data_IF_575437193525
#
_entry.id   IF_575437193525
#
_cell.length_a   1.000
_cell.length_b   1.000
_cell.length_c   1.000
_cell.angle_alpha   90.00
_cell.angle_beta   90.00
_cell.angle_gamma   90.00
#
_symmetry.space_group_name_H-M   'P 1'
#
loop_
_entity.id
_entity.type
_entity.pdbx_description
1 polymer ?
#
# COMPACT_ATOMS: atom_id res chain seq x y z
N UNK A 1 9.87 -33.36 33.89
CA UNK A 1 9.11 -32.27 33.38
C UNK A 1 9.02 -31.92 32.42
N UNK A 2 7.64 -31.91 31.85
CA UNK A 2 7.67 -31.80 30.68
C UNK A 2 7.49 -30.74 29.55
N UNK A 3 8.04 -30.69 28.56
CA UNK A 3 8.00 -29.66 27.46
C UNK A 3 6.69 -30.14 26.78
N UNK A 4 5.65 -28.78 27.21
CA UNK A 4 4.63 -28.39 25.94
C UNK A 4 5.37 -27.61 25.34
N UNK A 5 5.52 -28.81 23.67
CA UNK A 5 5.75 -27.51 22.49
C UNK A 5 5.29 -26.07 22.18
N UNK A 6 5.97 -25.12 22.20
CA UNK A 6 6.21 -24.06 21.74
C UNK A 6 6.12 -23.69 20.24
N UNK A 7 4.90 -23.97 19.50
CA UNK A 7 4.79 -23.90 17.89
C UNK A 7 5.81 -24.72 16.83
N UNK A 8 5.36 -24.90 15.56
CA UNK A 8 6.39 -25.21 14.83
C UNK A 8 7.37 -24.53 14.10
N UNK A 9 7.41 -23.04 14.66
CA UNK A 9 8.03 -22.13 13.88
C UNK A 9 9.42 -21.92 14.12
N UNK A 10 9.95 -22.16 13.17
CA UNK A 10 11.59 -22.16 13.88
C UNK A 10 12.29 -21.02 14.52
N UNK A 11 11.87 -19.78 14.14
CA UNK A 11 12.78 -18.35 14.62
C UNK A 11 11.89 -18.15 16.31
N UNK A 12 10.67 -18.85 16.03
CA UNK A 12 10.44 -18.95 17.82
C UNK A 12 11.32 -20.38 18.90
N UNK A 13 12.13 -21.04 18.67
CA UNK A 13 13.12 -21.76 19.07
C UNK A 13 13.76 -21.12 19.52
N UNK A 14 14.85 -21.61 20.40
CA UNK A 14 16.24 -21.16 21.11
C UNK A 14 17.05 -21.37 19.92
N UNK A 15 17.28 -22.47 19.21
CA UNK A 15 18.45 -22.46 18.12
C UNK A 15 18.19 -21.59 16.65
N UNK A 16 16.76 -20.93 16.68
CA UNK A 16 15.87 -19.82 15.95
C UNK A 16 16.44 -18.47 16.68
N UNK A 17 16.57 -18.27 17.47
CA UNK A 17 16.70 -16.90 18.35
C UNK A 17 18.38 -17.07 18.14
N UNK A 18 19.40 -18.27 18.33
CA UNK A 18 20.62 -18.24 18.30
C UNK A 18 21.02 -17.87 16.89
N UNK A 19 19.88 -18.36 15.41
CA UNK A 19 20.57 -18.05 14.52
C UNK A 19 19.91 -16.39 13.83
N UNK A 20 18.62 -16.14 14.56
CA UNK A 20 19.21 -14.65 13.91
C UNK A 20 20.02 -13.64 14.64
N UNK A 21 20.79 -13.89 16.11
CA UNK A 21 21.66 -13.13 16.27
C UNK A 21 22.93 -13.27 15.37
N UNK A 22 23.09 -14.60 15.30
CA UNK A 22 24.27 -15.17 14.44
C UNK A 22 24.14 -14.12 12.96
N UNK A 23 23.11 -13.99 12.00
CA UNK A 23 23.12 -13.60 10.43
C UNK A 23 22.76 -12.10 11.23
N UNK A 24 22.28 -11.43 12.09
CA UNK A 24 22.43 -10.34 12.21
C UNK A 24 24.24 -9.54 12.69
N UNK A 25 24.87 -10.44 13.17
CA UNK A 25 25.76 -10.17 13.17
C UNK A 25 26.09 -9.00 14.49
N UNK A 26 24.99 -9.35 15.80
CA UNK A 26 24.97 -8.36 16.62
C UNK A 26 25.42 -8.80 18.23
N UNK A 27 25.85 -8.22 18.98
CA UNK A 27 26.32 -8.97 20.51
C UNK A 27 25.10 -8.38 21.07
N UNK A 28 24.38 -7.24 20.77
CA UNK A 28 23.29 -6.81 21.56
C UNK A 28 22.19 -6.54 20.97
N UNK A 29 21.11 -5.88 21.37
CA UNK A 29 20.17 -5.30 20.48
C UNK A 29 20.15 -3.82 19.89
N UNK A 30 21.54 -2.92 20.40
CA UNK A 30 21.33 -1.72 19.72
C UNK A 30 22.67 -2.15 18.73
N UNK A 31 23.66 -3.11 18.35
CA UNK A 31 24.49 -3.27 17.58
C UNK A 31 23.42 -4.08 16.36
N UNK A 32 22.45 -4.77 16.90
CA UNK A 32 22.00 -6.05 15.64
C UNK A 32 20.82 -4.74 14.60
N UNK A 33 20.83 -3.87 16.02
CA UNK A 33 19.43 -2.84 15.15
C UNK A 33 20.22 -2.02 14.19
N UNK A 34 21.46 -1.62 14.76
CA UNK A 34 22.44 -0.62 13.83
C UNK A 34 22.47 -1.28 12.48
N UNK A 35 23.05 -2.62 12.82
CA UNK A 35 23.81 -3.09 11.38
C UNK A 35 22.56 -3.66 10.55
N UNK A 36 21.44 -3.95 11.23
CA UNK A 36 20.11 -4.17 10.20
C UNK A 36 19.79 -3.17 9.29
N UNK A 37 19.89 -1.81 10.33
CA UNK A 37 19.28 -0.79 9.54
C UNK A 37 20.30 -0.38 8.65
N UNK A 38 21.72 -0.57 8.83
CA UNK A 38 23.07 -0.45 7.79
C UNK A 38 22.91 -0.79 6.31
N UNK A 39 22.30 -2.13 6.50
CA UNK A 39 22.06 -3.38 5.61
C UNK A 39 20.49 -2.71 4.83
N UNK A 40 19.98 -2.77 5.40
CA UNK A 40 18.51 -2.23 4.84
C UNK A 40 18.62 -1.63 4.01
N UNK A 41 20.05 -0.45 3.68
CA UNK A 41 19.62 0.68 2.64
C UNK A 41 20.52 -0.20 1.69
N UNK A 42 21.21 -1.10 1.22
CA UNK A 42 21.99 -1.87 0.28
C UNK A 42 21.04 -2.65 -0.14
N UNK A 43 20.34 -2.26 -1.33
CA UNK A 43 19.49 -3.54 -1.88
C UNK A 43 20.20 -4.84 -2.08
N UNK A 44 21.58 -4.65 -2.24
CA UNK A 44 22.00 -6.26 -2.96
C UNK A 44 22.32 -7.02 -1.44
N UNK A 45 22.62 -6.13 -0.46
CA UNK A 45 22.91 -7.11 0.37
C UNK A 45 21.67 -7.53 1.34
N UNK A 46 20.67 -6.75 1.61
CA UNK A 46 19.29 -7.15 2.71
C UNK A 46 18.93 -8.00 1.40
N UNK A 47 19.01 -7.92 0.24
CA UNK A 47 17.91 -9.71 -0.44
C UNK A 47 19.06 -10.72 -0.18
N UNK A 48 20.16 -10.51 -0.33
CA UNK A 48 21.35 -12.20 -0.07
C UNK A 48 20.77 -11.77 2.13
N UNK A 49 20.65 -11.24 2.89
CA UNK A 49 20.41 -12.03 3.55
C UNK A 49 18.93 -12.29 4.48
N UNK A 50 18.15 -11.72 3.22
CA UNK A 50 16.41 -12.24 2.79
C UNK A 50 16.48 -13.53 2.89
N UNK A 51 17.42 -13.76 1.40
CA UNK A 51 17.63 -15.18 1.51
C UNK A 51 18.09 -15.99 2.39
N UNK A 52 19.03 -15.49 3.40
CA UNK A 52 19.43 -16.65 4.02
C UNK A 52 18.87 -17.33 5.09
N UNK A 53 17.97 -16.10 5.44
CA UNK A 53 16.79 -15.79 6.58
C UNK A 53 15.48 -16.77 5.80
N UNK A 54 15.82 -17.05 4.77
CA UNK A 54 15.04 -17.70 3.76
C UNK A 54 15.19 -19.29 3.93
N UNK A 55 16.37 -19.64 3.95
CA UNK A 55 16.83 -21.12 3.94
C UNK A 55 16.59 -21.93 5.10
N UNK A 56 16.43 -21.18 6.28
CA UNK A 56 15.89 -21.87 7.67
C UNK A 56 14.48 -21.42 7.71
N UNK A 57 13.37 -20.60 7.58
CA UNK A 57 12.29 -20.82 7.41
C UNK A 57 11.54 -20.34 6.09
N UNK A 58 10.47 -20.35 5.88
CA UNK A 58 9.74 -20.21 4.11
C UNK A 58 8.81 -19.58 4.82
N UNK A 59 7.96 -19.87 6.16
CA UNK A 59 6.59 -19.28 6.61
C UNK A 59 6.99 -17.85 7.07
N UNK A 60 7.02 -17.06 6.24
CA UNK A 60 6.33 -15.31 6.62
C UNK A 60 5.16 -15.04 6.89
N UNK A 61 4.01 -15.48 7.31
CA UNK A 61 3.11 -14.94 8.06
C UNK A 61 2.73 -14.81 9.15
N UNK A 62 3.80 -14.78 10.14
CA UNK A 62 4.07 -14.11 11.52
C UNK A 62 5.76 -13.36 11.31
N UNK A 63 5.52 -12.62 12.46
CA UNK A 63 6.78 -11.89 12.18
C UNK A 63 8.06 -12.58 13.49
N UNK A 64 9.17 -12.91 12.35
CA UNK A 64 10.47 -13.68 12.92
C UNK A 64 11.18 -12.89 14.02
N UNK A 65 11.30 -11.61 14.34
CA UNK A 65 11.67 -11.23 15.53
C UNK A 65 11.09 -10.67 16.96
N UNK A 66 10.11 -10.93 16.46
CA UNK A 66 9.22 -10.57 17.93
C UNK A 66 9.28 -10.64 19.14
N UNK A 67 9.80 -12.19 19.21
CA UNK A 67 10.78 -12.87 20.54
C UNK A 67 11.53 -12.47 20.66
N UNK A 68 12.54 -12.33 19.93
CA UNK A 68 13.57 -12.09 20.35
C UNK A 68 14.05 -10.70 20.40
N UNK A 69 13.22 -9.47 19.77
CA UNK A 69 13.24 -8.56 20.04
C UNK A 69 12.74 -8.39 21.76
N UNK A 70 11.77 -8.92 21.78
CA UNK A 70 10.94 -9.34 23.41
C UNK A 70 11.93 -9.38 24.23
N UNK A 71 12.77 -10.25 23.90
CA UNK A 71 13.70 -10.94 25.09
C UNK A 71 14.58 -10.14 25.45
N UNK A 72 15.63 -9.45 24.30
CA UNK A 72 15.73 -8.17 24.21
C UNK A 72 15.98 -7.29 25.09
N UNK A 73 14.82 -6.78 24.44
CA UNK A 73 14.12 -5.48 25.08
C UNK A 73 13.57 -5.58 26.72
N UNK A 74 13.47 -6.53 27.16
CA UNK A 74 13.04 -7.29 28.64
C UNK A 74 14.87 -6.96 29.03
N UNK A 75 15.74 -7.92 28.70
CA UNK A 75 17.32 -7.77 28.93
C UNK A 75 17.59 -6.00 29.54
N UNK A 76 17.31 -5.21 28.17
CA UNK A 76 17.76 -3.89 28.57
C UNK A 76 17.25 -3.00 29.36
N UNK A 77 15.86 -3.33 29.13
CA UNK A 77 15.22 -2.68 30.51
C UNK A 77 15.30 -2.86 31.46
N UNK A 78 15.76 -4.39 31.95
CA UNK A 78 15.46 -4.54 33.79
C UNK A 78 14.47 -4.70 34.05
N UNK A 79 13.02 -4.83 33.57
CA UNK A 79 11.96 -5.06 33.65
C UNK A 79 11.37 -6.34 33.87
N UNK A 80 10.88 -6.85 34.95
CA UNK A 80 10.39 -7.63 34.98
C UNK A 80 8.27 -8.45 34.23
N UNK A 81 8.72 -7.28 33.49
CA UNK A 81 7.73 -7.51 32.38
C UNK A 81 7.98 -7.66 31.22
N UNK A 82 7.36 -8.70 29.92
CA UNK A 82 7.51 -9.43 29.21
C UNK A 82 7.08 -7.98 27.88
N UNK A 83 7.88 -7.63 26.84
CA UNK A 83 7.24 -6.87 25.38
C UNK A 83 6.68 -7.65 24.38
N UNK A 84 6.20 -8.83 25.19
CA UNK A 84 5.93 -9.78 23.63
C UNK A 84 4.31 -9.54 23.62
N UNK A 85 3.97 -9.36 22.43
CA UNK A 85 2.63 -9.38 22.07
C UNK A 85 2.32 -10.75 21.16
N UNK A 86 1.94 -11.74 21.95
CA UNK A 86 1.39 -13.12 21.38
C UNK A 86 0.47 -12.74 19.94
N UNK A 87 1.22 -13.84 18.99
CA UNK A 87 0.47 -13.33 17.23
C UNK A 87 -0.63 -14.00 17.82
N UNK A 88 -1.59 -14.45 18.63
CA UNK A 88 -2.68 -14.96 18.77
C UNK A 88 -3.70 -13.61 18.79
N UNK A 89 -2.91 -12.57 19.80
CA UNK A 89 -3.88 -10.99 20.14
C UNK A 89 -3.65 -10.33 18.84
N UNK A 90 -2.91 -10.47 17.90
CA UNK A 90 -2.92 -9.65 16.73
C UNK A 90 -3.99 -10.29 16.20
N UNK A 91 -3.83 -11.65 15.84
CA UNK A 91 -5.04 -12.36 14.87
C UNK A 91 -6.74 -11.76 15.42
N UNK A 92 -6.88 -11.72 16.79
CA UNK A 92 -7.98 -11.48 17.76
C UNK A 92 -8.31 -9.63 17.52
N UNK A 93 -7.00 -9.06 17.34
CA UNK A 93 -7.12 -7.42 17.63
C UNK A 93 -8.12 -7.26 15.75
N UNK A 94 -7.57 -7.80 14.72
CA UNK A 94 -7.32 -7.72 13.29
C UNK A 94 -8.62 -7.92 13.38
N UNK A 95 -9.16 -9.33 13.69
CA UNK A 95 -11.09 -9.81 13.48
C UNK A 95 -11.80 -9.44 14.25
N UNK A 96 -11.70 -8.61 15.61
CA UNK A 96 -12.21 -7.15 15.99
C UNK A 96 -12.60 -6.19 15.29
N UNK A 97 -11.59 -5.79 14.55
CA UNK A 97 -11.48 -4.54 13.58
C UNK A 97 -12.34 -4.92 12.30
N UNK A 98 -12.37 -5.66 11.71
CA UNK A 98 -12.71 -6.45 10.51
C UNK A 98 -14.51 -6.13 10.92
N UNK A 99 -15.00 -6.96 11.92
CA UNK A 99 -15.79 -7.01 12.57
C UNK A 99 -16.78 -5.98 12.63
N UNK A 100 -16.22 -4.89 13.52
CA UNK A 100 -16.09 -3.77 13.49
C UNK A 100 -16.53 -2.62 12.19
N UNK A 101 -16.18 -2.80 11.69
CA UNK A 101 -16.46 -2.17 10.04
C UNK A 101 -17.37 -2.55 8.92
N UNK A 102 -17.63 -3.72 9.78
CA UNK A 102 -19.08 -3.84 8.89
C UNK A 102 -20.34 -4.40 9.84
N UNK A 103 -19.74 -3.68 10.81
CA UNK A 103 -21.66 -3.72 12.05
C UNK A 103 -21.42 -5.39 12.28
N UNK A 104 -20.93 -5.76 11.92
CA UNK A 104 -20.98 -7.69 12.42
C UNK A 104 -21.17 -8.40 11.19
N UNK A 105 -22.02 -7.58 10.01
CA UNK A 105 -21.98 -8.48 8.78
C UNK A 105 -21.13 -9.28 8.42
N UNK A 106 -20.58 -10.62 8.73
CA UNK A 106 -19.90 -11.74 8.21
C UNK A 106 -19.24 -11.85 6.63
N UNK A 107 -20.38 -11.50 5.99
CA UNK A 107 -20.11 -11.77 4.39
C UNK A 107 -19.45 -10.45 3.84
N UNK A 108 -19.86 -9.45 4.39
CA UNK A 108 -19.32 -7.93 4.40
C UNK A 108 -17.89 -7.83 5.02
N UNK A 109 -17.97 -8.80 6.09
CA UNK A 109 -16.33 -9.00 6.71
C UNK A 109 -15.37 -9.89 5.57
N UNK A 110 -15.89 -11.28 5.59
CA UNK A 110 -15.39 -11.92 4.43
C UNK A 110 -14.60 -10.44 3.05
N UNK A 111 -15.80 -9.90 2.21
CA UNK A 111 -15.62 -8.88 1.22
C UNK A 111 -15.02 -7.92 1.67
N UNK A 112 -14.44 -7.44 2.81
CA UNK A 112 -13.67 -6.03 3.25
C UNK A 112 -12.08 -6.52 2.50
N UNK A 113 -12.22 -6.10 1.17
CA UNK A 113 -10.86 -6.63 0.49
C UNK A 113 -9.92 -4.78 0.17
N UNK A 114 -10.44 -3.82 0.81
CA UNK A 114 -9.73 -2.66 0.81
C UNK A 114 -9.58 -1.95 2.10
N UNK A 115 -9.24 -2.99 3.18
CA UNK A 115 -8.67 -2.48 4.61
C UNK A 115 -7.05 -2.33 4.91
N UNK A 116 -6.71 -0.94 4.81
CA UNK A 116 -5.31 -0.42 4.90
C UNK A 116 -5.16 -0.63 6.29
N UNK A 117 -3.72 -1.32 7.34
CA UNK A 117 -3.97 -1.90 8.25
C UNK A 117 -3.29 0.38 8.98
N UNK A 118 -3.42 0.51 9.86
CA UNK A 118 -2.82 1.39 10.38
C UNK A 118 -2.33 0.90 12.25
N UNK A 119 -1.15 1.04 12.17
CA UNK A 119 -0.53 0.29 13.29
C UNK A 119 0.52 1.47 14.28
N UNK A 120 -0.10 2.13 15.12
CA UNK A 120 0.48 3.31 15.82
C UNK A 120 1.04 2.72 16.93
N UNK A 121 2.61 2.36 17.27
CA UNK A 121 3.89 1.86 18.56
C UNK A 121 3.52 0.36 17.82
N UNK A 122 4.27 0.57 16.18
CA UNK A 122 3.83 -0.76 15.63
C UNK A 122 5.26 -2.06 16.33
N UNK A 123 6.14 -1.58 16.79
CA UNK A 123 7.34 -2.45 17.43
C UNK A 123 8.17 -2.71 16.49
N UNK A 124 7.87 -4.27 15.99
CA UNK A 124 8.47 -5.17 15.23
C UNK A 124 7.81 -5.27 13.91
N UNK A 125 6.44 -4.86 14.02
CA UNK A 125 5.19 -4.82 13.23
C UNK A 125 4.80 -6.75 12.99
N UNK A 126 4.56 -6.77 14.45
CA UNK A 126 3.37 -8.01 14.68
C UNK A 126 2.06 -7.77 14.36
N UNK A 127 1.66 -6.63 14.40
CA UNK A 127 0.01 -6.48 14.33
C UNK A 127 -0.05 -6.08 12.58
N UNK A 128 0.71 -5.54 12.13
CA UNK A 128 0.85 -5.24 10.57
C UNK A 128 0.99 -6.64 9.79
N UNK A 129 2.03 -7.31 10.53
CA UNK A 129 2.34 -8.50 9.67
C UNK A 129 1.13 -9.35 9.62
N UNK A 130 0.40 -9.44 10.72
CA UNK A 130 -0.66 -10.48 10.98
C UNK A 130 -1.94 -9.99 10.34
N UNK A 131 -2.05 -8.77 9.91
CA UNK A 131 -2.90 -7.67 9.09
C UNK A 131 -2.45 -8.46 7.70
N UNK A 132 -1.33 -8.26 7.17
CA UNK A 132 -0.93 -8.64 5.82
C UNK A 132 -1.25 -9.78 5.26
N UNK A 133 -0.95 -10.91 6.35
CA UNK A 133 -1.10 -12.68 6.55
C UNK A 133 -2.26 -12.84 5.78
N UNK A 134 -3.31 -11.89 7.02
CA UNK A 134 -5.18 -12.09 6.75
C UNK A 134 -5.72 -11.04 5.51
N UNK A 135 -4.69 -10.42 4.94
CA UNK A 135 -5.24 -10.07 3.87
C UNK A 135 -5.01 -10.56 2.65
N UNK A 136 -3.51 -11.08 2.54
CA UNK A 136 -3.48 -11.32 1.47
C UNK A 136 -4.26 -13.31 1.26
N UNK A 137 -4.09 -13.97 2.29
CA UNK A 137 -4.94 -15.30 2.17
C UNK A 137 -6.52 -14.63 2.05
N UNK A 138 -7.41 -13.97 1.58
CA UNK A 138 -8.49 -13.61 0.86
C UNK A 138 -8.34 -13.73 -0.17
N UNK A 139 -7.36 -13.42 -0.81
CA UNK A 139 -7.00 -13.94 -2.07
C UNK A 139 -6.54 -15.22 -2.61
N UNK A 140 -6.72 -15.69 -3.93
CA UNK A 140 -5.60 -17.04 -4.36
C UNK A 140 -4.20 -16.47 -4.32
N UNK A 141 -3.18 -16.70 -4.37
CA UNK A 141 -1.61 -16.85 -4.74
C UNK A 141 -1.52 -16.48 -6.10
N UNK A 142 -2.71 -16.41 -7.14
CA UNK A 142 -2.61 -16.53 -8.31
C UNK A 142 -3.19 -15.03 -8.66
N UNK A 143 -4.00 -14.70 -7.78
CA UNK A 143 -4.92 -13.00 -7.60
C UNK A 143 -4.45 -11.96 -7.27
N UNK A 144 -3.67 -12.32 -5.69
CA UNK A 144 -3.01 -11.48 -5.24
C UNK A 144 -1.96 -10.70 -5.88
N UNK A 145 -2.06 -9.46 -5.50
CA UNK A 145 -1.34 -8.33 -5.86
C UNK A 145 -0.42 -7.59 -4.93
N UNK A 146 0.39 -6.91 -4.48
CA UNK A 146 0.97 -6.10 -3.32
C UNK A 146 0.02 -4.65 -3.55
N UNK A 147 0.04 -3.94 -4.48
CA UNK A 147 -0.97 -3.03 -4.40
C UNK A 147 -2.77 -2.97 -4.16
N UNK A 148 -2.88 -4.10 -4.01
CA UNK A 148 -4.46 -4.71 -3.57
C UNK A 148 -4.18 -3.54 -1.77
N UNK A 149 -3.24 -3.68 -1.16
CA UNK A 149 -3.06 -3.20 0.32
C UNK A 149 -2.24 -2.27 0.53
N UNK A 150 -2.74 -0.99 1.24
CA UNK A 150 -1.54 -0.21 1.80
C UNK A 150 -1.29 -0.23 3.27
N UNK A 151 -0.43 -0.36 3.91
CA UNK A 151 0.04 -0.74 5.29
C UNK A 151 0.75 0.58 5.64
N UNK A 152 0.09 1.15 6.66
CA UNK A 152 0.81 2.35 7.82
C UNK A 152 1.19 1.80 8.53
N UNK A 153 2.27 2.18 9.52
CA UNK A 153 2.91 1.93 10.71
C UNK A 153 3.45 3.07 11.03
N UNK A 154 3.57 3.47 12.32
CA UNK A 154 4.24 4.59 13.05
C UNK A 154 4.87 3.75 14.46
N UNK A 155 5.91 3.99 14.65
CA UNK A 155 7.05 3.64 15.94
C UNK A 155 7.65 4.63 16.42
N UNK A 156 8.14 4.35 17.47
CA UNK A 156 8.92 5.69 18.45
C UNK A 156 10.42 5.46 17.71
N UNK A 157 10.74 7.40 17.62
CA UNK A 157 12.10 7.47 17.16
C UNK A 157 12.30 8.34 17.81
N UNK A 158 13.42 8.47 18.90
CA UNK A 158 14.11 9.67 19.79
C UNK A 158 15.28 9.92 18.87
N UNK A 159 15.33 11.40 19.02
CA UNK A 159 16.03 12.29 18.54
C UNK A 159 17.49 12.07 18.90
N UNK A 160 18.35 11.58 17.86
CA UNK A 160 19.92 11.39 18.01
C UNK A 160 20.48 10.06 18.76
N UNK A 161 19.36 9.12 18.86
CA UNK A 161 19.38 7.80 19.46
C UNK A 161 19.00 6.40 18.32
N UNK A 162 19.79 6.00 18.13
CA UNK A 162 19.59 4.90 17.47
C UNK A 162 18.11 4.06 17.38
N UNK A 163 17.10 3.56 16.00
CA UNK A 163 16.14 3.08 16.68
C UNK A 163 16.89 1.66 16.98
N UNK A 164 15.57 1.03 18.11
CA UNK A 164 15.52 -0.46 18.31
C UNK A 164 14.79 -1.19 17.50
N UNK A 165 13.64 -0.74 17.22
CA UNK A 165 12.70 -1.75 17.02
C UNK A 165 12.32 -1.22 15.39
N UNK A 166 12.47 -0.15 14.63
CA UNK A 166 12.14 0.56 13.49
C UNK A 166 13.18 -0.32 12.33
N UNK A 167 14.41 -1.04 12.23
CA UNK A 167 15.17 -2.17 11.84
C UNK A 167 14.16 -3.32 11.16
N UNK A 168 14.16 -3.70 12.22
CA UNK A 168 13.18 -5.30 12.37
C UNK A 168 11.62 -5.14 11.76
N UNK A 169 11.03 -3.81 11.30
CA UNK A 169 9.86 -3.22 11.21
C UNK A 169 9.98 -3.04 9.63
N UNK A 170 11.42 -2.58 9.11
CA UNK A 170 11.24 -2.11 7.86
C UNK A 170 11.25 -3.55 7.04
N UNK A 171 12.74 -4.64 7.43
CA UNK A 171 12.48 -5.89 7.24
C UNK A 171 11.60 -6.48 7.17
N UNK A 172 10.15 -6.57 8.32
CA UNK A 172 9.26 -7.34 8.07
C UNK A 172 8.36 -6.80 6.78
N UNK A 173 8.36 -5.47 6.36
CA UNK A 173 7.77 -4.73 5.18
C UNK A 173 8.09 -5.68 3.54
N UNK A 174 9.83 -5.15 3.81
CA UNK A 174 10.69 -5.53 2.46
C UNK A 174 10.44 -7.24 1.97
N UNK A 175 10.92 -7.93 3.24
CA UNK A 175 10.76 -9.09 3.06
C UNK A 175 9.30 -9.89 2.85
N UNK A 176 8.72 -9.31 2.49
CA UNK A 176 7.40 -9.78 2.35
C UNK A 176 6.70 -9.56 1.09
N UNK A 177 7.22 -8.39 0.77
CA UNK A 177 6.44 -7.81 -0.90
C UNK A 177 5.77 -6.71 -0.20
N UNK A 178 5.68 -5.88 0.42
CA UNK A 178 4.48 -5.05 1.29
C UNK A 178 4.52 -4.02 0.72
N UNK A 179 3.72 -2.90 0.31
CA UNK A 179 3.42 -1.79 0.30
C UNK A 179 3.18 -0.78 1.10
N UNK A 180 3.61 0.49 1.89
CA UNK A 180 3.22 1.33 2.54
C UNK A 180 4.47 1.90 3.35
N UNK A 181 3.72 2.56 4.47
CA UNK A 181 4.91 3.55 4.81
C UNK A 181 5.09 3.30 5.98
N UNK A 182 6.30 3.38 6.39
CA UNK A 182 6.67 4.03 8.30
C UNK A 182 7.32 4.73 7.91
N UNK A 183 6.35 5.68 9.36
CA UNK A 183 6.60 6.80 10.16
C UNK A 183 7.33 6.64 11.29
N UNK A 184 8.85 6.69 11.19
CA UNK A 184 9.99 6.89 12.46
C UNK A 184 9.89 8.36 13.28
N UNK A 185 9.13 8.32 14.11
CA UNK A 185 9.14 9.17 15.45
C UNK A 185 7.56 9.14 16.61
N UNK A 186 7.78 10.53 17.07
CA UNK A 186 6.91 10.40 18.06
C UNK A 186 5.49 10.51 17.53
N UNK A 187 4.50 9.52 17.63
CA UNK A 187 3.09 9.76 16.90
C UNK A 187 2.19 10.77 17.26
N UNK A 188 2.42 11.32 18.84
CA UNK A 188 1.61 12.12 19.73
C UNK A 188 2.17 13.36 19.34
N UNK A 189 3.75 14.14 19.39
CA UNK A 189 3.85 14.96 19.12
C UNK A 189 4.53 15.88 17.60
N UNK A 190 4.53 14.24 16.95
CA UNK A 190 4.83 14.37 15.35
C UNK A 190 5.92 15.10 15.08
N UNK A 191 6.87 14.38 16.40
CA UNK A 191 8.40 14.79 16.01
C UNK A 191 9.14 13.84 15.44
N UNK A 192 8.88 14.12 13.55
CA UNK A 192 9.21 12.73 13.02
C UNK A 192 10.50 12.94 12.14
N UNK A 193 11.64 11.50 12.48
CA UNK A 193 12.86 11.16 11.92
C UNK A 193 12.97 11.21 10.47
N UNK A 194 12.36 10.22 9.99
CA UNK A 194 11.84 10.26 8.72
C UNK A 194 10.48 8.99 8.25
N UNK A 195 10.43 9.23 7.07
CA UNK A 195 9.01 8.81 7.10
C UNK A 195 9.77 7.61 5.64
N UNK A 196 9.59 6.17 5.74
CA UNK A 196 9.72 5.27 4.68
C UNK A 196 8.41 4.99 4.01
N UNK A 197 9.37 5.06 2.52
CA UNK A 197 8.18 4.81 1.47
C UNK A 197 8.40 3.02 0.72
N UNK A 198 7.66 2.38 1.12
CA UNK A 198 8.06 0.93 0.85
C UNK A 198 6.71 0.36 -0.18
N UNK A 199 7.75 -0.14 -1.39
CA UNK A 199 7.01 -0.55 -2.76
C UNK A 199 7.15 -1.64 -3.37
N UNK A 200 6.45 -2.28 -3.51
CA UNK A 200 6.91 -3.57 -4.64
C UNK A 200 6.62 -2.99 -6.10
N UNK A 201 8.02 -2.90 -6.69
CA UNK A 201 7.27 -2.14 -8.09
C UNK A 201 6.98 -3.25 -8.69
N UNK A 202 6.70 -4.49 -8.84
CA UNK A 202 6.13 -5.51 -10.10
C UNK A 202 5.00 -6.03 -9.42
N UNK A 203 4.46 -5.29 -8.35
CA UNK A 203 3.13 -5.93 -7.98
C UNK A 203 3.39 -7.42 -8.14
N UNK A 204 4.52 -8.31 -7.59
CA UNK A 204 4.52 -9.86 -8.03
C UNK A 204 4.58 -9.71 -6.05
N UNK A 205 3.94 -10.58 -5.73
CA UNK A 205 4.17 -10.91 -4.14
C UNK A 205 4.66 -12.08 -3.48
N UNK A 206 5.83 -12.71 -4.40
CA UNK A 206 6.83 -13.41 -4.07
C UNK A 206 8.01 -12.71 -4.37
N UNK A 207 8.14 -11.15 -4.61
CA UNK A 207 9.43 -10.63 -5.01
C UNK A 207 9.35 -9.58 -3.56
N UNK A 208 10.71 -9.31 -3.16
CA UNK A 208 10.64 -8.01 -2.63
C UNK A 208 10.31 -6.69 -2.52
N UNK A 209 10.00 -6.19 -1.83
CA UNK A 209 9.68 -4.59 -1.74
C UNK A 209 10.96 -3.72 -1.80
N UNK A 210 11.09 -2.25 -2.52
CA UNK A 210 11.89 -1.41 -2.52
C UNK A 210 11.89 -0.57 -1.19
N UNK A 211 12.88 0.15 -1.08
CA UNK A 211 12.81 0.82 0.50
C UNK A 211 13.63 2.34 0.15
N UNK A 212 12.22 2.81 0.32
CA UNK A 212 12.45 4.89 -0.19
C UNK A 212 12.26 5.80 0.88
N UNK A 213 12.97 7.20 1.43
CA UNK A 213 12.56 7.53 2.05
C UNK A 213 12.51 8.91 1.63
N UNK A 214 11.43 9.33 2.07
CA UNK A 214 10.60 10.93 1.92
C UNK A 214 11.28 11.72 2.03
N UNK A 215 11.27 12.91 0.82
CA UNK A 215 11.95 13.98 1.29
C UNK A 215 11.72 14.95 1.85
N UNK A 216 12.49 15.84 2.55
CA UNK A 216 11.86 16.93 4.07
C UNK A 216 11.13 17.96 3.61
N UNK A 217 10.02 17.68 2.46
CA UNK A 217 9.57 19.05 2.04
C UNK A 217 8.44 19.45 2.77
N UNK A 218 8.22 20.62 2.44
CA UNK A 218 6.90 21.20 3.27
C UNK A 218 5.14 20.30 3.11
N UNK A 219 5.49 19.80 1.94
CA UNK A 219 4.36 19.07 1.29
C UNK A 219 4.26 17.84 2.29
N UNK A 220 5.52 17.33 2.38
CA UNK A 220 6.19 15.33 3.56
C UNK A 220 5.37 15.92 4.12
N UNK A 221 5.67 17.13 5.18
CA UNK A 221 5.31 17.21 6.29
C UNK A 221 3.63 17.51 6.68
N UNK A 222 3.17 18.06 5.42
CA UNK A 222 1.78 18.43 5.43
C UNK A 222 0.55 16.73 5.18
N UNK A 223 1.33 15.64 4.48
CA UNK A 223 1.21 14.76 3.94
C UNK A 223 0.49 13.80 5.42
N UNK A 224 2.11 13.85 6.18
CA UNK A 224 2.31 12.62 7.47
C UNK A 224 2.19 13.81 8.48
N UNK A 225 1.56 14.96 8.41
CA UNK A 225 1.27 15.65 9.65
C UNK A 225 2.70 15.52 10.30
N UNK A 226 3.72 16.00 9.88
CA UNK A 226 5.06 16.74 10.53
C UNK A 226 5.14 17.53 11.14
N UNK A 227 5.60 17.60 12.19
CA UNK A 227 5.62 18.59 12.85
C UNK A 227 7.08 19.37 13.21
N UNK A 228 7.45 18.50 13.36
CA UNK A 228 9.38 18.62 13.71
C UNK A 228 10.16 17.67 13.21
N UNK A 229 11.14 17.50 12.53
CA UNK A 229 12.16 16.93 11.96
C UNK A 229 13.58 16.71 13.23
N UNK A 230 13.55 15.37 13.44
CA UNK A 230 14.53 15.28 14.53
C UNK A 230 15.64 14.72 14.56
N UNK A 231 16.02 14.13 13.49
CA UNK A 231 17.35 13.68 12.91
C UNK A 231 17.97 14.06 11.95
N UNK A 232 18.94 14.32 10.84
CA UNK A 232 19.72 14.63 9.73
C UNK A 232 18.82 13.73 8.55
N UNK A 233 18.23 14.09 7.40
CA UNK A 233 17.74 13.45 6.36
C UNK A 233 18.56 12.85 5.81
N UNK A 234 17.96 11.72 5.35
CA UNK A 234 18.67 10.59 4.47
C UNK A 234 17.93 10.59 3.56
N UNK A 235 19.01 11.05 2.29
CA UNK A 235 18.39 10.33 1.52
C UNK A 235 18.69 9.16 0.40
N UNK A 236 17.50 8.34 0.13
CA UNK A 236 17.76 7.10 -0.57
C UNK A 236 16.37 6.98 -1.43
N UNK A 237 16.86 6.46 -2.70
CA UNK A 237 15.61 6.07 -3.65
C UNK A 237 16.53 5.29 -4.41
N UNK A 238 15.31 3.63 -4.59
CA UNK A 238 15.84 2.62 -5.37
C UNK A 238 14.82 2.62 -6.10
N UNK A 239 13.47 2.86 -6.44
CA UNK A 239 12.76 2.95 -8.03
C UNK A 239 12.78 4.49 -8.61
N UNK A 240 14.62 4.50 -9.07
CA UNK A 240 14.54 5.83 -9.57
C UNK A 240 14.12 5.26 -11.15
N UNK A 241 14.10 4.08 -11.62
CA UNK A 241 13.62 3.91 -13.08
C UNK A 241 12.37 3.16 -13.20
N UNK A 242 11.76 2.76 -12.45
CA UNK A 242 10.11 2.19 -11.94
C UNK A 242 9.65 3.39 -12.04
N UNK A 243 10.02 4.48 -11.14
CA UNK A 243 8.81 5.53 -10.85
C UNK A 243 9.11 6.14 -12.31
N UNK A 244 7.93 7.05 -12.87
CA UNK A 244 7.55 8.01 -14.20
C UNK A 244 9.22 9.02 -13.83
N UNK A 245 9.72 9.08 -14.87
CA UNK A 245 10.81 9.91 -15.14
C UNK A 245 10.81 11.19 -14.53
N UNK A 246 9.91 11.50 -14.74
CA UNK A 246 9.00 13.30 -14.20
C UNK A 246 9.86 13.25 -13.13
N UNK A 247 9.46 12.20 -11.89
CA UNK A 247 9.20 11.89 -10.69
C UNK A 247 10.95 11.68 -10.12
N UNK A 248 11.49 11.12 -11.04
CA UNK A 248 12.96 11.17 -10.46
C UNK A 248 14.11 12.25 -10.48
N UNK A 249 13.56 12.87 -11.72
CA UNK A 249 14.09 14.20 -11.90
C UNK A 249 13.57 15.19 -11.18
N UNK A 250 12.69 15.27 -10.66
CA UNK A 250 11.97 16.28 -9.40
C UNK A 250 12.86 15.82 -8.38
N UNK A 251 13.07 14.48 -7.26
CA UNK A 251 13.58 14.01 -6.46
C UNK A 251 15.01 14.12 -6.58
N UNK A 252 15.58 14.24 -7.61
CA UNK A 252 17.29 14.27 -7.94
C UNK A 252 17.77 15.56 -8.10
N UNK A 253 16.91 17.03 -8.83
CA UNK A 253 17.48 17.91 -8.72
C UNK A 253 17.50 18.38 -10.03
N UNK A 254 17.24 17.57 -11.23
CA UNK A 254 17.53 17.53 -12.25
C UNK A 254 16.47 18.40 -13.31
N UNK A 255 16.41 19.42 -13.91
CA UNK A 255 15.77 20.13 -14.82
C UNK A 255 16.24 19.62 -16.25
N UNK A 256 15.72 18.21 -16.37
CA UNK A 256 15.44 17.93 -18.16
C UNK A 256 13.66 17.20 -18.15
N UNK A 257 13.46 18.48 -19.82
CA UNK A 257 11.99 18.21 -19.85
C UNK A 257 11.55 16.75 -20.35
N UNK A 258 10.36 16.14 -20.11
CA UNK A 258 10.09 14.67 -20.04
C UNK A 258 9.81 14.39 -21.62
N UNK A 259 10.70 13.57 -22.12
CA UNK A 259 10.62 12.49 -22.75
C UNK A 259 9.54 11.20 -22.46
N UNK A 260 8.49 11.03 -23.55
CA UNK A 260 7.50 10.81 -23.58
C UNK A 260 7.52 8.78 -22.63
N UNK A 261 7.37 9.16 -21.54
CA UNK A 261 7.35 7.59 -20.32
C UNK A 261 6.31 6.81 -21.47
N UNK A 262 6.56 5.36 -21.40
CA UNK A 262 5.47 4.86 -22.37
C UNK A 262 4.64 4.26 -21.02
N UNK A 263 3.40 4.36 -21.52
CA UNK A 263 2.09 4.21 -21.05
C UNK A 263 1.91 2.52 -20.74
N UNK A 264 1.17 1.81 -19.48
CA UNK A 264 0.53 1.15 -19.17
C UNK A 264 0.23 0.21 -17.86
N UNK A 265 1.30 -0.71 -17.70
CA UNK A 265 1.55 -0.67 -16.60
C UNK A 265 1.57 -0.67 -14.67
N UNK A 266 2.90 0.00 -15.01
CA UNK A 266 3.03 0.63 -13.75
C UNK A 266 2.36 2.15 -13.39
N UNK A 267 1.55 2.68 -14.26
CA UNK A 267 0.43 3.61 -14.11
C UNK A 267 -0.48 3.36 -13.39
N UNK A 268 -1.09 2.02 -13.55
CA UNK A 268 -2.09 1.47 -13.05
C UNK A 268 -2.23 0.37 -11.80
N UNK A 269 -0.68 0.68 -11.13
CA UNK A 269 -0.17 0.11 -10.33
C UNK A 269 -0.30 1.24 -9.22
N UNK A 270 0.38 2.45 -9.71
CA UNK A 270 0.18 3.60 -8.73
C UNK A 270 -1.25 4.48 -8.57
N UNK A 271 -2.52 4.07 -9.61
CA UNK A 271 -3.36 4.37 -9.70
C UNK A 271 -4.58 3.79 -8.55
N UNK A 272 -4.36 2.35 -8.27
CA UNK A 272 -4.89 1.40 -7.43
C UNK A 272 -4.46 1.86 -5.70
N UNK A 273 -3.07 2.36 -5.57
CA UNK A 273 -2.23 2.51 -4.64
C UNK A 273 -2.88 4.05 -4.23
N UNK A 274 -2.86 5.01 -5.23
CA UNK A 274 -3.58 6.40 -4.62
C UNK A 274 -4.93 5.86 -3.97
N UNK A 275 -5.68 5.59 -5.23
CA UNK A 275 -7.11 5.28 -4.56
C UNK A 275 -7.62 4.48 -3.32
N UNK A 276 -6.43 3.25 -2.76
CA UNK A 276 -6.39 2.74 -1.22
C UNK A 276 -6.22 4.21 -0.63
N UNK A 277 -5.29 4.91 -0.72
CA UNK A 277 -4.96 6.26 0.23
C UNK A 277 -5.97 6.83 0.40
N UNK A 278 -6.61 6.74 -0.53
CA UNK A 278 -7.90 8.31 -0.98
C UNK A 278 -9.03 7.68 -0.30
N UNK A 279 -9.71 6.69 -0.02
CA UNK A 279 -10.27 5.99 1.51
C UNK A 279 -9.84 5.67 2.61
N UNK A 280 -8.74 6.16 2.15
CA UNK A 280 -8.08 5.89 4.18
C UNK A 280 -8.35 7.47 4.50
N UNK A 281 -8.51 8.82 3.96
CA UNK A 281 -8.59 9.78 4.49
C UNK A 281 -10.12 10.54 3.97
N UNK A 282 -10.94 9.08 3.74
CA UNK A 282 -12.49 9.56 3.86
C UNK A 282 -13.50 8.84 4.61
N UNK A 283 -13.43 9.52 5.97
CA UNK A 283 -14.46 9.48 7.18
C UNK A 283 -15.55 8.76 5.90
N UNK A 284 -16.22 7.45 6.81
CA UNK A 284 -17.49 6.42 6.13
C UNK A 284 -18.62 7.61 5.67
N UNK A 285 -18.72 8.34 4.67
CA UNK A 285 -19.82 9.01 4.43
C UNK A 285 -20.17 9.08 2.32
N UNK A 286 -21.18 8.45 1.94
CA UNK A 286 -21.26 8.64 0.53
C UNK A 286 -21.07 6.66 -0.11
N UNK A 287 -21.81 6.01 -0.17
CA UNK A 287 -22.34 4.94 -0.90
C UNK A 287 -22.57 5.62 -2.42
N UNK A 288 -22.21 6.85 -2.78
CA UNK A 288 -22.22 7.25 -4.50
C UNK A 288 -20.82 6.94 -5.83
N UNK A 289 -21.34 6.45 -6.40
CA UNK A 289 -20.83 6.41 -7.46
C UNK A 289 -20.25 8.06 -7.98
N UNK A 290 -18.77 7.53 -8.54
CA UNK A 290 -17.96 8.60 -8.51
C UNK A 290 -18.49 10.09 -9.72
N UNK A 291 -18.84 10.79 -9.54
CA UNK A 291 -19.60 12.07 -10.13
C UNK A 291 -18.61 13.02 -11.82
N UNK A 292 -17.47 12.92 -11.06
CA UNK A 292 -16.61 13.38 -12.18
C UNK A 292 -16.19 14.89 -11.37
N UNK A 293 -16.44 15.35 -10.09
CA UNK A 293 -16.00 16.42 -9.50
C UNK A 293 -15.17 16.02 -8.16
N UNK A 294 -13.76 16.67 -8.43
CA UNK A 294 -12.93 16.41 -7.35
C UNK A 294 -13.91 17.39 -6.24
N UNK A 295 -13.58 16.70 -4.66
CA UNK A 295 -14.35 17.24 -4.10
C UNK A 295 -13.02 17.83 -2.90
N UNK A 296 -12.88 18.68 -2.03
CA UNK A 296 -11.91 19.50 -1.11
C UNK A 296 -10.67 18.54 -0.60
N UNK A 297 -11.44 17.12 -0.15
CA UNK A 297 -10.49 16.45 0.29
C UNK A 297 -9.69 15.51 -0.88
N UNK A 298 -10.16 15.53 -2.35
CA UNK A 298 -9.93 14.99 -3.50
C UNK A 298 -8.58 16.52 -3.96
N UNK A 299 -9.01 17.63 -3.93
CA UNK A 299 -8.13 18.46 -4.28
C UNK A 299 -7.27 18.68 -3.17
N UNK A 300 -7.36 18.84 -2.20
CA UNK A 300 -5.90 17.91 -1.03
C UNK A 300 -5.05 16.66 -1.46
N UNK A 301 -5.55 16.26 -1.61
CA UNK A 301 -5.08 14.78 -2.07
C UNK A 301 -3.99 14.97 -3.73
N UNK A 302 -4.32 15.51 -4.19
CA UNK A 302 -4.58 15.88 -5.86
C UNK A 302 -2.79 16.98 -5.44
N UNK A 303 -3.23 17.57 -4.68
CA UNK A 303 -2.46 18.34 -4.09
C UNK A 303 -1.10 17.93 -3.46
N UNK A 304 -1.47 17.10 -2.42
CA UNK A 304 -0.75 15.56 -1.82
C UNK A 304 0.65 15.07 -2.54
N UNK A 305 -0.51 15.03 -4.18
CA UNK A 305 0.27 13.84 -5.39
C UNK A 305 1.20 15.16 -5.57
N UNK A 306 0.91 16.04 -6.36
CA UNK A 306 1.51 16.78 -6.54
C UNK A 306 2.62 17.34 -5.99
N UNK A 307 2.82 17.39 -4.71
CA UNK A 307 3.66 17.11 -3.79
C UNK A 307 4.88 16.29 -3.92
N UNK A 308 4.07 15.01 -4.08
CA UNK A 308 5.18 13.67 -4.17
C UNK A 308 5.74 13.25 -5.39
N UNK A 309 4.90 14.18 -6.61
CA UNK A 309 4.94 13.59 -7.82
C UNK A 309 4.68 15.46 -8.92
N UNK A 310 5.91 15.99 -8.72
CA UNK A 310 4.76 17.37 -9.21
C UNK A 310 4.58 17.65 -10.62
N UNK A 311 3.87 17.78 -11.00
CA UNK A 311 3.22 17.45 -12.45
C UNK A 311 1.84 16.62 -12.54
N UNK A 312 1.38 15.79 -11.51
CA UNK A 312 0.37 14.96 -11.25
C UNK A 312 -1.05 15.67 -11.48
N UNK A 313 -0.59 16.87 -11.01
CA UNK A 313 -2.36 17.49 -10.82
C UNK A 313 -2.79 17.75 -12.30
N UNK A 314 -1.53 18.18 -13.15
CA UNK A 314 -1.73 18.78 -14.17
C UNK A 314 -2.33 17.62 -15.06
N UNK A 315 -1.27 16.22 -14.85
CA UNK A 315 -1.34 14.66 -15.91
C UNK A 315 -2.99 14.27 -15.83
N UNK A 316 -3.60 14.57 -14.48
CA UNK A 316 -5.03 14.02 -13.87
C UNK A 316 -5.93 15.06 -14.30
N UNK A 317 -5.91 16.24 -14.22
CA UNK A 317 -6.73 16.99 -15.10
C UNK A 317 -6.79 16.73 -16.70
N UNK A 318 -5.67 16.45 -17.28
CA UNK A 318 -5.39 16.12 -18.54
C UNK A 318 -6.26 14.93 -18.89
N UNK A 319 -6.47 14.27 -18.30
CA UNK A 319 -6.57 13.13 -18.40
C UNK A 319 -8.27 12.61 -18.23
N UNK A 320 -8.74 13.42 -17.43
CA UNK A 320 -9.83 13.63 -16.72
C UNK A 320 -10.89 14.35 -17.89
N UNK A 321 -10.08 15.40 -18.58
CA UNK A 321 -10.59 16.00 -19.85
C UNK A 321 -10.49 14.87 -21.09
N UNK A 322 -10.25 14.35 -21.28
CA UNK A 322 -9.65 13.07 -22.19
C UNK A 322 -11.34 12.07 -22.13
N UNK A 323 -10.83 11.56 -20.92
CA UNK A 323 -12.35 11.13 -20.21
C UNK A 323 -14.02 11.43 -20.49
N UNK A 324 -13.78 12.64 -19.99
CA UNK A 324 -15.08 13.46 -20.04
C UNK A 324 -15.68 13.57 -22.23
N UNK A 325 -14.59 14.13 -22.75
CA UNK A 325 -14.12 13.82 -24.35
C UNK A 325 -14.30 12.56 -25.42
N UNK A 326 -14.34 11.32 -24.34
CA UNK A 326 -14.55 10.26 -24.87
C UNK A 326 -15.97 9.65 -24.57
N UNK A 327 -16.42 10.14 -23.16
CA UNK A 327 -17.45 9.76 -22.51
C UNK A 327 -18.99 10.80 -23.46
N UNK A 328 -18.62 11.97 -23.73
CA UNK A 328 -19.02 12.78 -24.81
C UNK A 328 -19.17 12.22 -25.98
N UNK A 329 -18.63 11.40 -26.94
CA UNK A 329 -17.78 11.10 -27.93
C UNK A 329 -19.37 9.55 -27.92
N UNK A 330 -19.30 8.59 -26.83
CA UNK A 330 -19.68 7.77 -26.56
C UNK A 330 -21.15 7.80 -26.79
N UNK A 331 -21.74 8.85 -25.79
CA UNK A 331 -23.54 9.35 -25.51
C UNK A 331 -23.63 10.09 -26.77
N UNK A 332 -23.08 10.75 -27.86
CA UNK A 332 -23.22 11.02 -29.61
C UNK A 332 -23.36 9.76 -30.50
N UNK A 333 -22.57 8.85 -30.19
CA UNK A 333 -22.63 7.51 -31.18
C UNK A 333 -23.79 6.95 -30.31
N UNK A 334 -24.56 6.63 -29.22
CA UNK A 334 -25.51 6.29 -29.10
C UNK A 334 -26.74 6.77 -29.26
N UNK A 335 -26.60 8.18 -28.98
CA UNK A 335 -27.75 8.94 -29.49
C UNK A 335 -27.87 8.66 -30.84
N UNK A 336 -26.73 8.74 -31.78
CA UNK A 336 -26.86 8.32 -33.46
C UNK A 336 -27.74 7.14 -33.88
N UNK A 337 -26.92 5.85 -32.79
CA UNK A 337 -27.54 5.16 -32.96
C UNK A 337 -28.97 4.42 -32.97
N UNK A 338 -29.24 5.54 -31.39
CA UNK A 338 -31.22 5.36 -31.42
C UNK A 338 -32.09 6.11 -32.50
N UNK A 339 -31.17 7.75 -33.36
CA UNK A 339 -31.67 7.80 -33.87
C UNK A 339 -31.85 7.47 -35.39
N UNK A 340 -31.27 6.68 -35.89
CA UNK A 340 -31.29 5.85 -37.12
C UNK A 340 -31.96 4.72 -36.68
N UNK A 341 -32.25 3.63 -35.39
CA UNK A 341 -33.40 2.96 -35.40
C UNK A 341 -34.46 3.67 -35.03
N UNK A 342 -35.11 4.66 -34.96
CA UNK A 342 -36.11 5.30 -35.40
C UNK A 342 -36.99 5.47 -36.43
N UNK A 343 -35.64 6.11 -37.30
CA UNK A 343 -35.87 6.05 -38.68
C UNK A 343 -36.09 5.36 -39.35
N UNK A 344 -35.46 4.02 -39.31
CA UNK A 344 -35.97 2.47 -39.93
C UNK A 344 -36.75 2.36 -39.10
N UNK A 345 -37.14 2.15 -38.57
CA UNK A 345 -38.66 1.96 -37.93
C UNK A 345 -40.10 2.39 -38.78
N UNK A 346 -39.82 4.05 -38.54
CA UNK A 346 -40.83 5.00 -39.95
C UNK A 346 -41.27 4.49 -40.84
N UNK A 347 -39.79 4.19 -41.52
CA UNK A 347 -39.69 3.93 -43.02
C UNK A 347 -40.58 2.32 -43.07
N UNK A 348 -40.07 1.50 -42.28
CA UNK A 348 -41.01 0.20 -42.47
C UNK A 348 -42.21 -0.11 -42.29
N UNK A 349 -42.65 1.16 -41.06
CA UNK A 349 -43.66 1.65 -40.96
C UNK A 349 -44.92 2.27 -42.01
N UNK A 350 -44.26 2.93 -42.70
CA UNK A 350 -44.88 3.45 -43.86
C UNK A 350 -45.03 2.91 -45.44
N UNK A 351 -43.99 1.60 -45.10
CA UNK A 351 -43.74 0.51 -46.27
C UNK A 351 -44.93 -0.10 -45.72
N UNK A 352 -45.59 -0.89 -45.02
CA UNK A 352 -46.48 -1.64 -44.19
C UNK A 352 -47.98 -1.17 -44.85
N UNK A 353 -48.22 0.15 -44.57
CA UNK A 353 -48.90 0.75 -44.72
C UNK A 353 -49.57 1.36 -46.50
N UNK A 354 -48.59 1.78 -47.05
CA UNK A 354 -48.30 1.65 -48.37
C UNK A 354 -49.01 0.41 -49.17
N UNK A 355 -48.68 -0.71 -49.04
CA UNK A 355 -48.61 -1.98 -49.44
C UNK A 355 -50.03 -2.58 -48.63
N UNK A 356 -51.04 -1.97 -47.87
CA UNK A 356 -51.69 -2.20 -47.19
C UNK A 356 -52.75 -1.57 -48.12
N UNK A 357 -52.72 -0.47 -48.50
CA UNK A 357 -53.49 0.22 -49.01
C UNK A 357 -53.47 0.41 -50.38
N UNK A 358 -52.62 -0.60 -51.49
CA UNK A 358 -52.55 -0.93 -52.69
C UNK A 358 -52.95 -2.07 -52.62
N UNK A 359 -53.06 -2.92 -51.79
CA UNK A 359 -53.55 -4.49 -51.42
C UNK A 359 -55.18 -3.65 -51.81
N UNK A 360 -55.72 -2.97 -50.79
CA UNK A 360 -56.89 -2.64 -50.63
C UNK A 360 -57.22 -1.76 -51.79
N UNK A 361 -57.07 -1.03 -52.98
CA UNK A 361 -56.87 -0.89 -53.96
C UNK A 361 -57.47 -1.78 -55.13
N UNK A 362 -56.73 -2.87 -55.13
CA UNK A 362 -56.61 -4.04 -56.11
C UNK A 362 -58.02 -5.26 -56.02
N UNK A 363 -58.67 -5.07 -54.42
CA UNK A 363 -59.98 -5.74 -54.02
C UNK A 363 -60.93 -4.87 -54.17
N UNK A 364 -60.98 -3.34 -54.81
CA UNK A 364 -62.09 -2.91 -55.26
C UNK A 364 -61.99 -2.54 -56.67
N UNK A 365 -61.15 -2.95 -57.66
CA UNK A 365 -61.33 -3.13 -59.07
C UNK A 365 -62.33 -4.84 -59.51
#
# INVERSE_FOLDING_TARGET
MGGHGLTDRYFETDKGQETIAKLLHGDDLASTSGYLMHILFDKDKRERLFRQFLTYETDVSYDWFNLYYSQEMTRVSKKTKSFYSPPALGKLAKQLVDVARTDGDTEATKRNLGATNYDVGAGTGQLTVTAWDANRRKHSPFSYKPSMYFYVAEELKEAGKPSRSIPFLLFNYLIRGMDGVVIAGDSLSRSISQVYFIQQPEDDHLGFSSLNVMPRTPDTMKAFDVRAWIDKPIEHIEDKDIMPQFIVDKLTGNKRQPEQAGEDKQLGIYKKRLNVIRNMTKGNADDKEYDGKLTESDKALVDFFDTLMPGFAQFEAEKNEERMRQHLANKRQEESTQSQHRGNKRQHRASIEATRDNTERHKRQ
#
